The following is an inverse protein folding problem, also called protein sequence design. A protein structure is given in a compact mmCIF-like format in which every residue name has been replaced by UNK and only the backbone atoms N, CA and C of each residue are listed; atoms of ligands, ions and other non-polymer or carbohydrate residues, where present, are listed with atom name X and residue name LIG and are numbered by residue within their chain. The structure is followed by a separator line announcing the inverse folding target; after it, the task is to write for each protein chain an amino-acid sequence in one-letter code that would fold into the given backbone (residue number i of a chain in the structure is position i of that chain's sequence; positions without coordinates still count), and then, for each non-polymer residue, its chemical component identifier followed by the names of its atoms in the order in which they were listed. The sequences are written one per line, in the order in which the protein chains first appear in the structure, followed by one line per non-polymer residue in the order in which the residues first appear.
data_IF_022927595531
#
_entry.id   IF_022927595531
#
_cell.length_a   1.000
_cell.length_b   1.000
_cell.length_c   1.000
_cell.angle_alpha   90.00
_cell.angle_beta   90.00
_cell.angle_gamma   90.00
#
_symmetry.space_group_name_H-M   'P 1'
#
loop_
_entity.id
_entity.type
_entity.pdbx_description
1 polymer ?
#
# COMPACT_ATOMS: atom_id res chain seq x y z
N UNK A 1 12.21 10.66 7.27
CA UNK A 1 13.55 9.95 7.77
C UNK A 1 12.50 8.67 8.72
N UNK A 2 13.24 7.64 8.90
CA UNK A 2 12.50 6.83 9.99
C UNK A 2 11.21 7.41 10.53
N UNK A 3 11.19 8.11 11.73
CA UNK A 3 10.34 8.12 12.44
C UNK A 3 9.11 8.83 11.88
N UNK A 4 9.56 9.77 10.39
CA UNK A 4 8.60 9.94 9.57
C UNK A 4 7.23 9.12 8.76
N UNK A 5 8.43 7.96 8.88
CA UNK A 5 7.57 6.45 7.66
C UNK A 5 7.20 5.76 8.86
N UNK A 6 7.50 5.48 10.14
CA UNK A 6 6.38 5.18 11.09
C UNK A 6 5.15 5.93 11.33
N UNK A 7 5.24 7.18 11.16
CA UNK A 7 4.23 7.46 11.37
C UNK A 7 3.45 7.48 9.67
N UNK A 8 3.46 7.54 9.38
CA UNK A 8 3.25 7.32 7.96
C UNK A 8 2.13 6.19 7.50
N UNK A 9 2.89 5.07 7.82
CA UNK A 9 2.23 3.65 8.50
C UNK A 9 1.11 3.65 9.36
N UNK A 10 1.31 4.27 10.56
CA UNK A 10 0.81 4.70 11.40
C UNK A 10 -0.99 4.97 10.82
N UNK A 11 -0.60 6.11 10.55
CA UNK A 11 -1.68 6.87 9.81
C UNK A 11 -2.67 6.19 9.07
N UNK A 12 -1.67 5.14 7.93
CA UNK A 12 -2.16 4.68 7.00
C UNK A 12 -2.93 3.25 7.36
N UNK A 13 -2.28 3.15 8.61
CA UNK A 13 -3.53 1.85 9.13
C UNK A 13 -4.91 2.65 9.59
N UNK A 14 -5.14 3.81 10.16
CA UNK A 14 -5.77 4.46 11.02
C UNK A 14 -6.01 4.13 12.36
N UNK A 15 -4.44 4.29 13.13
CA UNK A 15 -4.70 3.99 14.44
C UNK A 15 -3.94 5.18 15.01
N UNK A 16 -4.54 5.60 16.42
CA UNK A 16 -4.14 6.62 17.06
C UNK A 16 -2.48 6.26 17.18
N UNK A 17 -1.52 7.21 18.61
CA UNK A 17 -0.43 6.90 18.45
C UNK A 17 0.12 6.05 20.09
N UNK A 18 -1.55 5.73 20.33
CA UNK A 18 -1.71 4.88 22.16
C UNK A 18 -2.00 3.64 21.57
N UNK A 19 -2.61 3.14 20.65
CA UNK A 19 -3.48 2.29 20.02
C UNK A 19 -2.09 0.72 19.23
N UNK A 20 -1.62 2.29 18.81
CA UNK A 20 -0.34 1.75 17.54
C UNK A 20 0.88 1.63 18.44
N UNK A 21 1.23 2.03 19.71
CA UNK A 21 2.32 2.25 20.63
C UNK A 21 2.27 0.61 20.94
N UNK A 22 0.70 0.13 21.69
CA UNK A 22 0.60 -1.53 22.25
C UNK A 22 0.76 -2.53 21.09
N UNK A 23 0.49 -1.99 20.05
CA UNK A 23 0.77 -3.58 18.94
C UNK A 23 1.88 -4.02 19.17
N UNK A 24 3.80 -2.88 19.59
CA UNK A 24 4.87 -2.57 19.61
C UNK A 24 5.21 -3.15 20.80
N UNK A 25 4.17 -4.01 21.86
CA UNK A 25 4.16 -3.66 23.25
C UNK A 25 5.24 -2.57 23.91
N UNK A 26 4.90 -1.19 23.18
CA UNK A 26 5.59 -0.20 24.02
C UNK A 26 4.52 0.70 24.57
N UNK A 27 4.96 1.85 25.26
CA UNK A 27 4.38 3.14 25.63
C UNK A 27 3.95 4.43 24.57
N UNK A 28 3.03 4.98 24.31
CA UNK A 28 2.78 6.36 23.63
C UNK A 28 3.77 7.30 23.84
N UNK A 29 4.70 7.44 24.65
CA UNK A 29 6.06 8.49 24.74
C UNK A 29 6.83 7.48 23.97
N UNK A 30 7.25 6.16 23.85
CA UNK A 30 8.14 5.55 23.03
C UNK A 30 8.28 5.49 21.56
N UNK A 31 6.89 5.68 21.30
CA UNK A 31 6.16 6.08 19.79
C UNK A 31 6.60 7.30 19.76
N UNK A 32 6.11 7.98 20.53
CA UNK A 32 6.42 9.60 19.95
C UNK A 32 7.94 9.93 19.81
N UNK A 33 8.48 9.33 20.61
CA UNK A 33 10.10 9.24 20.39
C UNK A 33 10.51 8.60 19.18
N UNK A 34 10.30 7.90 18.68
CA UNK A 34 10.19 7.21 17.34
C UNK A 34 9.67 7.82 16.22
N UNK A 35 8.66 8.65 16.33
CA UNK A 35 7.97 9.33 15.03
C UNK A 35 8.79 10.76 15.25
N UNK A 36 9.42 11.52 16.14
CA UNK A 36 10.51 12.45 16.32
C UNK A 36 11.74 12.02 16.05
N UNK A 37 12.26 10.69 15.52
CA UNK A 37 13.68 10.13 15.18
C UNK A 37 14.71 10.46 16.61
N UNK A 38 13.92 10.37 17.64
CA UNK A 38 14.83 10.22 19.17
C UNK A 38 15.20 8.78 19.08
N UNK A 39 14.55 8.38 18.77
CA UNK A 39 15.16 7.07 19.00
C UNK A 39 14.30 5.93 18.24
N UNK A 40 14.56 4.12 17.68
CA UNK A 40 13.79 3.90 16.99
C UNK A 40 13.12 2.51 17.41
N UNK A 41 12.38 1.72 17.05
CA UNK A 41 12.27 0.54 17.26
C UNK A 41 13.17 -0.40 17.17
N UNK A 42 13.20 -1.32 18.04
CA UNK A 42 14.11 -2.64 17.82
C UNK A 42 13.21 -3.94 16.64
N UNK A 43 14.20 -4.64 16.34
CA UNK A 43 14.07 -5.83 15.46
C UNK A 43 12.73 -6.24 15.38
N UNK A 44 12.15 -7.17 16.72
CA UNK A 44 11.27 -7.27 17.73
C UNK A 44 9.85 -6.66 18.03
N UNK A 45 10.35 -5.69 18.12
CA UNK A 45 8.76 -4.38 17.97
C UNK A 45 8.26 -4.45 16.66
N UNK A 46 9.68 -4.32 15.49
CA UNK A 46 9.28 -4.11 13.81
C UNK A 46 8.48 -5.55 13.63
N UNK A 47 8.83 -6.73 14.25
CA UNK A 47 8.57 -8.12 13.94
C UNK A 47 6.91 -8.00 14.32
N UNK A 48 6.54 -7.06 15.41
CA UNK A 48 5.35 -7.06 15.80
C UNK A 48 4.27 -6.26 15.04
N UNK A 49 4.98 -5.24 14.55
CA UNK A 49 3.89 -4.45 14.02
C UNK A 49 3.84 -5.00 12.32
N UNK A 50 5.07 -5.46 11.82
CA UNK A 50 5.19 -6.31 10.52
C UNK A 50 3.70 -7.24 10.49
N UNK A 51 3.11 -8.04 11.62
CA UNK A 51 2.33 -8.57 11.94
C UNK A 51 0.66 -7.65 11.85
N UNK A 52 0.91 -6.47 12.00
CA UNK A 52 -0.60 -5.93 11.93
C UNK A 52 -0.51 -4.67 10.26
N UNK A 53 0.67 -5.29 9.64
CA UNK A 53 0.40 -4.48 7.95
C UNK A 53 1.36 -3.86 8.13
N UNK A 54 1.80 -3.18 8.95
CA UNK A 54 3.35 -2.38 8.84
C UNK A 54 4.14 -2.82 7.40
N UNK A 55 4.53 -1.72 7.01
CA UNK A 55 5.22 -2.30 5.59
C UNK A 55 6.84 -1.55 6.44
N UNK A 56 7.52 -2.59 7.27
CA UNK A 56 8.86 -3.00 7.69
C UNK A 56 9.77 -2.23 6.40
N UNK A 57 9.76 -2.92 5.61
CA UNK A 57 11.00 -2.44 4.30
C UNK A 57 10.67 -1.15 3.97
N UNK A 58 9.38 -0.46 4.04
CA UNK A 58 9.15 0.65 3.59
C UNK A 58 10.34 1.94 5.18
N UNK A 59 9.36 1.34 6.15
CA UNK A 59 9.50 2.19 7.29
C UNK A 59 11.43 2.61 7.32
N UNK A 60 11.85 0.93 7.05
CA UNK A 60 13.39 1.06 7.56
C UNK A 60 14.23 1.46 6.08
N UNK A 61 13.91 1.19 5.07
CA UNK A 61 14.63 1.43 3.69
C UNK A 61 14.20 2.40 3.27
N UNK A 62 12.66 3.11 2.98
CA UNK A 62 12.20 4.49 2.53
C UNK A 62 11.57 3.89 1.00
N UNK A 63 11.45 2.64 0.97
CA UNK A 63 10.87 1.88 -0.54
C UNK A 63 9.93 1.36 -0.06
N UNK A 64 8.65 1.47 -0.89
CA UNK A 64 7.56 0.79 -0.30
C UNK A 64 7.86 -0.66 -1.30
N UNK A 65 7.15 -1.60 -0.80
CA UNK A 65 7.21 -2.86 -1.27
C UNK A 65 6.23 -2.62 -1.95
N UNK A 66 6.40 -3.61 -3.36
CA UNK A 66 5.39 -4.00 -4.23
C UNK A 66 4.98 -4.78 -4.24
N UNK A 67 3.30 -4.95 -4.05
CA UNK A 67 2.89 -6.05 -3.16
C UNK A 67 2.35 -6.73 -4.39
N UNK A 68 2.99 -7.79 -5.09
CA UNK A 68 3.15 -8.60 -6.00
C UNK A 68 2.14 -9.75 -6.37
N UNK A 69 1.07 -10.05 -5.11
CA UNK A 69 0.13 -10.52 -4.96
C UNK A 69 -1.02 -9.61 -5.41
N UNK A 70 -0.61 -8.28 -5.02
CA UNK A 70 -1.84 -7.43 -5.62
C UNK A 70 -1.83 -7.26 -6.76
N UNK A 71 -0.69 -6.83 -7.29
CA UNK A 71 -0.62 -6.86 -9.24
C UNK A 71 -1.39 -7.94 -9.65
N UNK A 72 -0.94 -9.21 -9.18
CA UNK A 72 -1.33 -10.36 -9.71
C UNK A 72 -3.08 -10.29 -10.05
N UNK A 73 -3.63 -10.04 -8.96
CA UNK A 73 -4.85 -9.85 -8.71
C UNK A 73 -5.36 -8.57 -9.69
N UNK A 74 -5.08 -7.47 -9.69
CA UNK A 74 -5.10 -6.75 -10.71
C UNK A 74 -4.95 -6.88 -11.85
N UNK A 75 -3.89 -7.80 -12.67
CA UNK A 75 -3.97 -8.39 -13.91
C UNK A 75 -5.01 -9.28 -14.22
N UNK A 76 -5.56 -10.22 -13.14
CA UNK A 76 -6.45 -11.15 -13.66
C UNK A 76 -7.50 -10.68 -13.89
N UNK A 77 -8.04 -9.36 -12.59
CA UNK A 77 -9.21 -8.56 -13.26
C UNK A 77 -8.88 -7.90 -14.57
N UNK A 78 -8.05 -7.30 -14.92
CA UNK A 78 -8.18 -6.81 -16.30
C UNK A 78 -8.45 -7.41 -17.46
N UNK A 79 -7.46 -8.56 -16.95
CA UNK A 79 -8.04 -10.13 -18.25
C UNK A 79 -8.86 -9.99 -18.11
N UNK A 80 -9.78 -10.31 -17.36
CA UNK A 80 -11.37 -11.13 -16.94
C UNK A 80 -11.89 -9.74 -18.13
N UNK A 81 -12.22 -8.77 -17.71
CA UNK A 81 -12.67 -7.86 -17.93
C UNK A 81 -12.49 -7.22 -19.60
N UNK A 82 -11.31 -7.32 -20.18
CA UNK A 82 -11.06 -7.30 -21.53
C UNK A 82 -11.16 -8.31 -22.53
N UNK A 83 -11.95 -9.62 -21.96
CA UNK A 83 -12.53 -10.57 -22.52
C UNK A 83 -13.69 -10.68 -22.65
N UNK A 84 -14.26 -10.30 -21.27
CA UNK A 84 -16.46 -10.62 -21.16
C UNK A 84 -16.34 -9.15 -22.20
N UNK A 85 -15.54 -7.83 -22.49
CA UNK A 85 -16.04 -7.05 -23.08
C UNK A 85 -15.41 -6.77 -24.85
N UNK A 86 -14.90 -8.06 -25.12
CA UNK A 86 -14.09 -8.37 -26.36
C UNK A 86 -13.42 -7.24 -27.07
N UNK A 87 -12.40 -6.53 -25.56
CA UNK A 87 -11.51 -5.60 -25.78
C UNK A 87 -10.21 -6.20 -26.48
N UNK A 88 -9.21 -5.71 -27.23
CA UNK A 88 -8.13 -6.07 -27.37
C UNK A 88 -6.99 -4.33 -26.69
N UNK A 89 -6.00 -4.86 -26.09
CA UNK A 89 -5.09 -3.65 -25.75
C UNK A 89 -3.82 -4.38 -25.46
N UNK A 90 -3.03 -3.37 -26.06
CA UNK A 90 -1.65 -3.78 -26.54
C UNK A 90 -1.01 -3.68 -24.98
N UNK A 91 -0.11 -4.89 -25.36
CA UNK A 91 1.05 -4.83 -23.51
C UNK A 91 1.10 -3.70 -23.10
N UNK A 92 1.68 -2.50 -23.80
CA UNK A 92 2.10 -1.38 -23.32
C UNK A 92 1.10 -0.41 -22.87
N UNK A 93 -0.27 -0.56 -23.18
CA UNK A 93 -1.76 0.00 -22.51
C UNK A 93 -2.12 -0.52 -21.17
N UNK A 94 -1.82 -2.12 -21.42
CA UNK A 94 -1.91 -2.81 -19.96
C UNK A 94 -1.37 -2.74 -19.02
N UNK A 95 0.43 -2.06 -19.43
CA UNK A 95 0.89 -1.94 -18.51
C UNK A 95 0.29 -0.49 -17.81
N UNK A 96 0.07 0.71 -18.66
CA UNK A 96 -0.24 2.04 -18.23
C UNK A 96 -1.40 1.71 -17.20
N UNK A 97 -2.56 1.11 -17.84
CA UNK A 97 -3.74 0.76 -16.86
C UNK A 97 -3.01 0.32 -15.67
N UNK A 98 -2.17 -0.52 -15.67
CA UNK A 98 -2.24 -1.17 -14.12
C UNK A 98 -0.76 -0.01 -13.34
N UNK A 99 -0.55 0.10 -13.77
CA UNK A 99 0.73 1.63 -13.43
C UNK A 99 -0.25 2.72 -12.35
N UNK A 100 -1.42 3.10 -13.53
CA UNK A 100 -2.62 4.28 -13.23
C UNK A 100 -3.08 3.25 -12.29
N UNK A 101 -3.86 2.19 -12.04
CA UNK A 101 -4.32 1.64 -11.05
C UNK A 101 -3.50 1.42 -9.74
N UNK A 102 -2.69 1.51 -9.82
CA UNK A 102 -1.49 0.72 -8.57
C UNK A 102 -1.51 2.38 -7.91
N UNK A 103 -1.36 2.91 -8.88
CA UNK A 103 -0.63 4.61 -8.08
C UNK A 103 -1.84 5.24 -7.56
N UNK A 104 -3.66 5.06 -7.86
CA UNK A 104 -4.41 5.24 -7.46
C UNK A 104 -4.97 4.73 -6.49
N UNK A 105 -4.90 3.64 -6.34
CA UNK A 105 -4.64 2.47 -4.56
C UNK A 105 -3.45 3.39 -3.83
N UNK A 106 -2.29 3.69 -4.05
CA UNK A 106 -1.86 4.36 -3.26
C UNK A 106 -2.15 5.66 -2.76
N UNK A 107 -2.49 6.87 -3.80
CA UNK A 107 -3.18 7.41 -3.35
C UNK A 107 -4.18 7.68 -2.54
N UNK A 108 -5.49 7.02 -2.76
CA UNK A 108 -7.10 6.93 -2.11
C UNK A 108 -7.11 6.11 -0.91
N UNK A 109 -6.03 5.34 -0.47
CA UNK A 109 -5.81 4.17 0.51
C UNK A 109 -7.45 3.23 0.49
N UNK A 110 -7.81 3.00 -1.07
CA UNK A 110 -9.18 2.17 -1.66
C UNK A 110 -8.63 1.62 -1.93
N UNK A 111 -9.28 0.24 -1.97
CA UNK A 111 -9.04 -1.05 -2.99
C UNK A 111 -9.38 -1.02 -4.30
N UNK A 112 -8.50 -1.08 -5.29
CA UNK A 112 -9.01 -1.47 -6.69
C UNK A 112 -10.11 -2.22 -6.97
N UNK A 113 -11.10 -1.98 -7.24
CA UNK A 113 -12.30 -2.99 -7.51
C UNK A 113 -12.66 -3.29 -9.04
N UNK A 114 -13.65 -3.67 -9.64
CA UNK A 114 -14.08 -3.88 -10.55
C UNK A 114 -14.95 -2.86 -10.92
N UNK A 115 -15.19 -2.07 -10.31
CA UNK A 115 -16.23 -0.50 -10.07
C UNK A 115 -15.32 0.18 -10.87
N UNK A 116 -13.94 0.36 -10.15
CA UNK A 116 -12.86 1.62 -10.63
C UNK A 116 -12.27 1.12 -11.50
N UNK A 117 -12.45 0.27 -12.16
CA UNK A 117 -11.00 -0.48 -13.45
C UNK A 117 -12.00 0.07 -14.75
N UNK A 118 -13.47 -0.08 -14.74
CA UNK A 118 -14.09 -0.25 -15.59
C UNK A 118 -14.11 0.92 -16.06
N UNK A 119 -13.80 2.44 -15.81
CA UNK A 119 -13.57 3.48 -16.79
C UNK A 119 -12.14 3.37 -17.46
N UNK A 120 -11.37 3.04 -16.71
CA UNK A 120 -9.88 2.73 -17.61
C UNK A 120 -10.08 1.90 -19.34
N UNK A 121 -10.70 0.51 -18.80
CA UNK A 121 -10.85 -0.13 -19.44
C UNK A 121 -11.76 0.18 -20.89
N UNK A 122 -13.14 0.63 -20.25
CA UNK A 122 -14.34 1.62 -21.74
C UNK A 122 -13.22 2.85 -22.29
N UNK A 123 -12.82 3.48 -21.77
CA UNK A 123 -11.66 4.43 -22.33
C UNK A 123 -10.24 3.96 -23.11
N UNK A 124 -9.78 3.18 -23.14
CA UNK A 124 -8.96 2.64 -23.73
C UNK A 124 -8.87 2.06 -25.30
N UNK A 125 -10.02 2.68 -25.48
CA UNK A 125 -10.42 2.66 -27.29
C UNK A 125 -9.71 2.90 -28.08
N UNK A 126 -9.03 4.21 -27.98
CA UNK A 126 -8.05 4.89 -29.05
C UNK A 126 -6.76 4.18 -29.60
#
# INVERSE_FOLDING_TARGET
MIGERIKSEREKLGFNQVDFAELAGAKRRTLIDWEKGSTAPNAFQLEMLSRQGVDIGYVVTGNRSVNTKRVADIVELIESLLIEHGRNVSPKGKARIIAGLLELEQESQQKVTASNVLPFVTAAGF
#
